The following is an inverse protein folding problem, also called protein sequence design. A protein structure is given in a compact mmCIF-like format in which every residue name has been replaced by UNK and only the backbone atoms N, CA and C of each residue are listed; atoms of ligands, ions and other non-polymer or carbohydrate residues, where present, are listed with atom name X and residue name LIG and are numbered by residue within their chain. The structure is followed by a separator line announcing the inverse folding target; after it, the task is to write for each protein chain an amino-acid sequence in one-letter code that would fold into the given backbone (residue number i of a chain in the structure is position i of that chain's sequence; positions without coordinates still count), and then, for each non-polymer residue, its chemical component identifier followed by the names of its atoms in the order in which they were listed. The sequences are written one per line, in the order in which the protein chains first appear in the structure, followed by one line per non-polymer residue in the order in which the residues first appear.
data_IF_356304278424
#
_entry.id   IF_356304278424
#
_cell.length_a   1.000
_cell.length_b   1.000
_cell.length_c   1.000
_cell.angle_alpha   90.00
_cell.angle_beta   90.00
_cell.angle_gamma   90.00
#
_symmetry.space_group_name_H-M   'P 1'
#
loop_
_entity.id
_entity.type
_entity.pdbx_description
1 polymer ?
#
# COMPACT_ATOMS: atom_id res chain seq x y z
N UNK A 1 17.31 0.05 -0.74
CA UNK A 1 16.00 0.28 -0.52
C UNK A 1 15.38 -0.64 0.35
N UNK A 2 14.62 -0.59 0.86
CA UNK A 2 13.63 -1.23 1.33
C UNK A 2 11.71 -1.04 0.34
N UNK A 3 11.46 -2.26 0.05
CA UNK A 3 9.68 -1.68 -0.56
C UNK A 3 9.11 -2.61 0.49
N UNK A 4 8.28 -2.17 0.76
CA UNK A 4 7.33 -2.65 1.60
C UNK A 4 5.77 -2.65 1.04
N UNK A 5 4.93 -3.93 0.51
CA UNK A 5 3.74 -4.49 -0.14
C UNK A 5 3.15 -4.86 0.94
N UNK A 6 1.81 -3.31 0.64
CA UNK A 6 0.70 -3.64 1.62
C UNK A 6 -0.76 -3.83 0.96
N UNK A 7 -1.35 -4.68 1.06
CA UNK A 7 -2.71 -4.99 0.54
C UNK A 7 -3.66 -4.08 1.60
N UNK A 8 -4.60 -3.76 1.19
CA UNK A 8 -5.34 -2.39 2.25
C UNK A 8 -6.47 -3.27 3.12
N UNK A 9 -6.66 -2.90 3.92
CA UNK A 9 -6.96 -3.27 4.99
C UNK A 9 -8.87 -3.67 4.78
N UNK A 10 -9.52 -4.79 5.92
CA UNK A 10 -10.59 -4.84 5.55
C UNK A 10 -11.29 -3.62 5.31
N UNK A 11 -12.22 -4.04 3.95
CA UNK A 11 -13.18 -2.53 3.54
C UNK A 11 -14.58 -3.04 3.59
N UNK A 12 -15.64 -1.87 3.98
CA UNK A 12 -16.95 -2.73 3.73
C UNK A 12 -17.46 -3.01 1.90
N UNK A 13 -18.26 -3.95 2.24
CA UNK A 13 -18.79 -4.48 0.94
C UNK A 13 -19.41 -3.91 -0.29
N UNK A 14 -19.71 -3.75 -1.53
CA UNK A 14 -20.21 -2.55 -2.37
C UNK A 14 -21.64 -2.53 -2.23
N UNK A 15 -22.41 -3.29 -1.13
CA UNK A 15 -24.09 -3.14 -1.07
C UNK A 15 -23.82 -2.35 -0.15
N UNK A 16 -22.70 -2.43 1.19
CA UNK A 16 -23.24 -1.25 2.16
C UNK A 16 -22.32 0.26 1.37
N UNK A 17 -21.45 0.46 0.64
CA UNK A 17 -21.46 1.23 0.16
C UNK A 17 -20.06 1.32 -0.91
N UNK A 18 -20.56 1.98 -2.00
CA UNK A 18 -20.03 1.44 -3.13
C UNK A 18 -18.47 1.77 -3.75
N UNK A 19 -18.14 3.21 -2.64
CA UNK A 19 -16.96 3.39 -2.37
C UNK A 19 -15.90 2.60 -1.82
N UNK A 20 -16.36 1.67 -0.87
CA UNK A 20 -15.95 0.61 -0.39
C UNK A 20 -14.97 1.44 0.35
N UNK A 21 -15.16 1.75 1.71
CA UNK A 21 -14.00 2.76 2.20
C UNK A 21 -13.42 1.47 3.34
N UNK A 22 -12.37 1.77 4.29
CA UNK A 22 -12.41 0.51 5.61
C UNK A 22 -13.64 0.60 5.87
N UNK A 23 -13.40 -1.11 7.31
CA UNK A 23 -14.88 -0.99 7.76
C UNK A 23 -13.93 -0.18 9.52
N UNK A 24 -14.75 -0.43 9.90
CA UNK A 24 -14.03 0.15 11.32
C UNK A 24 -13.51 -1.07 12.04
N UNK A 25 -13.29 -2.10 11.58
CA UNK A 25 -12.54 -3.04 12.42
C UNK A 25 -11.28 -3.17 11.29
N UNK A 26 -11.32 -2.91 10.27
CA UNK A 26 -10.07 -2.48 9.08
C UNK A 26 -9.63 -1.72 10.35
N UNK A 27 -9.77 -0.15 9.52
CA UNK A 27 -9.19 0.39 10.14
C UNK A 27 -8.49 0.46 11.97
N UNK A 28 -9.58 -0.05 12.41
CA UNK A 28 -8.64 -0.68 13.82
C UNK A 28 -7.61 -1.22 13.78
N UNK A 29 -7.47 -2.46 12.92
CA UNK A 29 -6.47 -3.57 12.44
C UNK A 29 -5.06 -2.74 11.77
N UNK A 30 -5.28 -1.76 10.87
CA UNK A 30 -4.36 -0.93 10.36
C UNK A 30 -3.76 0.03 11.60
N UNK A 31 -4.69 0.37 12.44
CA UNK A 31 -3.94 1.32 13.11
C UNK A 31 -2.93 0.33 14.24
N UNK A 32 -3.64 -1.12 14.23
CA UNK A 32 -2.67 -1.29 15.41
C UNK A 32 -1.16 -2.01 14.41
N UNK A 33 -1.09 -1.89 13.53
CA UNK A 33 -0.55 -2.23 12.58
C UNK A 33 0.75 -1.25 12.51
N UNK A 34 -0.13 -0.22 12.28
CA UNK A 34 0.84 1.12 12.46
C UNK A 34 1.61 0.87 13.62
N UNK A 35 1.24 1.36 14.91
CA UNK A 35 1.70 0.78 15.95
C UNK A 35 3.06 0.12 16.20
N UNK A 36 2.51 -0.91 15.73
CA UNK A 36 3.78 -2.47 15.42
C UNK A 36 4.50 -1.57 15.05
N UNK A 37 4.43 -1.03 13.32
CA UNK A 37 5.79 -0.61 12.90
C UNK A 37 6.32 0.52 13.26
N UNK A 38 5.71 1.51 13.58
CA UNK A 38 6.65 2.68 14.42
C UNK A 38 7.22 2.47 15.73
N UNK A 39 6.91 0.94 16.47
CA UNK A 39 8.06 0.63 17.30
C UNK A 39 8.66 -0.18 16.70
N UNK A 40 8.53 -0.67 16.27
CA UNK A 40 9.80 -1.71 15.70
C UNK A 40 10.46 -0.74 14.46
N UNK A 41 10.33 0.69 14.78
CA UNK A 41 11.53 1.68 14.48
C UNK A 41 11.50 1.45 12.44
N UNK A 42 10.20 0.95 12.15
CA UNK A 42 10.37 1.11 10.71
C UNK A 42 9.78 2.71 10.12
N UNK A 43 10.89 3.26 8.91
CA UNK A 43 10.35 4.55 8.73
C UNK A 43 10.71 4.47 7.02
N UNK A 44 9.99 5.09 5.93
CA UNK A 44 9.39 5.46 4.41
C UNK A 44 9.98 6.79 4.52
N UNK A 45 10.03 6.81 2.98
CA UNK A 45 10.37 8.43 3.03
C UNK A 45 9.61 8.56 1.35
N UNK A 46 8.54 7.48 1.31
CA UNK A 46 7.82 7.70 0.27
C UNK A 46 6.46 6.36 -0.02
N UNK A 47 5.22 7.11 -0.48
CA UNK A 47 4.03 6.32 0.38
C UNK A 47 3.20 6.53 -1.28
N UNK A 48 2.92 5.17 -1.77
CA UNK A 48 2.30 5.23 -3.07
C UNK A 48 1.24 4.26 -2.82
N UNK A 49 0.00 4.55 -2.84
CA UNK A 49 -1.14 3.92 -3.28
C UNK A 49 -1.63 3.79 -5.15
N UNK A 50 -3.01 2.80 -4.78
CA UNK A 50 -3.37 2.76 -6.11
C UNK A 50 -5.16 3.89 -5.87
N UNK A 51 -5.37 4.52 -5.55
CA UNK A 51 -5.94 5.25 -5.51
C UNK A 51 -7.29 5.31 -4.85
N UNK A 52 -7.92 3.74 -5.23
CA UNK A 52 -9.62 3.30 -4.43
C UNK A 52 -9.06 4.05 -3.30
N UNK A 53 -10.56 3.95 -2.27
CA UNK A 53 -10.51 4.56 -1.39
C UNK A 53 -10.15 3.75 -0.03
N UNK A 54 -10.38 2.73 0.00
CA UNK A 54 -9.81 1.54 0.88
C UNK A 54 -8.40 1.13 0.98
N UNK A 55 -7.78 1.80 -0.29
CA UNK A 55 -6.10 1.38 0.11
C UNK A 55 -5.62 3.10 -0.18
N UNK A 56 -6.06 4.43 -0.27
CA UNK A 56 -5.95 5.74 0.17
C UNK A 56 -5.92 5.48 1.66
N UNK A 57 -7.12 4.84 2.36
CA UNK A 57 -7.31 5.45 3.94
C UNK A 57 -6.22 4.52 4.67
N UNK A 58 -6.20 3.13 4.38
CA UNK A 58 -4.72 2.29 4.78
C UNK A 58 -3.30 2.86 4.40
N UNK A 59 -2.75 3.43 3.29
CA UNK A 59 -1.89 4.22 2.85
C UNK A 59 -1.71 5.43 4.19
N UNK A 60 -3.02 6.45 4.48
CA UNK A 60 -2.92 7.47 5.58
C UNK A 60 -2.13 7.09 6.92
N UNK A 61 -3.44 6.28 7.46
CA UNK A 61 -3.10 5.62 8.98
C UNK A 61 -1.66 4.74 9.11
N UNK A 62 -0.89 4.24 8.06
CA UNK A 62 -0.09 3.80 8.03
C UNK A 62 1.35 5.08 8.42
N UNK A 63 1.21 5.85 6.96
CA UNK A 63 1.94 7.20 7.02
C UNK A 63 2.31 8.19 7.89
N UNK A 64 1.16 8.17 8.81
CA UNK A 64 0.87 8.99 9.78
C UNK A 64 1.76 8.19 11.00
N UNK A 65 2.18 7.05 11.52
CA UNK A 65 3.06 6.54 11.73
C UNK A 65 4.71 6.25 11.41
N UNK A 66 4.53 6.26 10.86
CA UNK A 66 6.15 5.78 9.40
C UNK A 66 6.42 6.30 8.29
N UNK A 67 5.78 7.62 8.39
CA UNK A 67 6.45 8.26 7.44
C UNK A 67 5.79 9.95 7.40
N UNK A 68 5.93 10.58 8.61
CA UNK A 68 5.39 11.76 9.10
C UNK A 68 6.08 12.66 8.57
N UNK A 69 4.74 13.44 7.30
CA UNK A 69 5.53 14.70 6.67
C UNK A 69 5.65 14.15 5.33
N UNK A 70 5.41 13.08 5.01
CA UNK A 70 5.65 12.50 3.35
C UNK A 70 3.90 12.74 2.54
N UNK A 71 4.17 12.89 1.44
CA UNK A 71 2.86 13.20 1.10
C UNK A 71 1.90 11.85 0.48
N UNK A 72 0.74 11.44 0.69
CA UNK A 72 0.52 10.09 -0.51
C UNK A 72 0.54 10.56 -1.72
N UNK A 73 1.31 9.42 -2.56
CA UNK A 73 1.13 9.69 -4.09
C UNK A 73 0.05 8.19 -4.42
N UNK A 74 -1.00 9.17 -5.32
CA UNK A 74 -1.90 7.98 -6.10
C UNK A 74 -1.30 7.44 -7.75
N UNK A 75 -1.20 6.24 -7.82
CA UNK A 75 -0.63 5.58 -8.89
C UNK A 75 -1.26 4.48 -9.56
N UNK A 76 -1.87 4.92 -10.61
CA UNK A 76 -2.71 3.85 -11.39
C UNK A 76 -2.15 2.38 -11.94
N UNK A 77 -1.03 2.64 -11.92
CA UNK A 77 -0.43 0.93 -12.05
C UNK A 77 -0.82 0.09 -10.87
N UNK A 78 -1.12 0.64 -9.72
CA UNK A 78 -1.42 -0.21 -8.51
C UNK A 78 -2.86 -1.18 -8.62
N UNK A 79 -3.39 -0.64 -10.04
CA UNK A 79 -4.76 -1.39 -9.76
C UNK A 79 -4.61 -3.06 -10.00
N UNK A 80 -5.47 -3.86 -9.82
CA UNK A 80 -5.33 -5.58 -9.74
C UNK A 80 -5.04 -6.57 -10.54
N UNK A 81 -5.39 -5.75 -11.78
CA UNK A 81 -5.22 -6.41 -13.34
C UNK A 81 -3.78 -6.10 -13.81
N UNK A 82 -3.41 -5.06 -13.25
CA UNK A 82 -2.19 -4.23 -14.24
C UNK A 82 -0.99 -5.11 -14.20
N UNK A 83 0.12 -4.85 -15.18
CA UNK A 83 1.08 -5.71 -14.80
C UNK A 83 2.15 -5.36 -14.18
N UNK A 84 2.89 -5.88 -13.46
CA UNK A 84 3.85 -5.99 -12.25
C UNK A 84 4.87 -5.10 -13.00
N UNK A 85 5.43 -5.65 -14.12
CA UNK A 85 6.67 -4.91 -14.88
C UNK A 85 6.58 -3.39 -15.25
N UNK A 86 5.54 -3.11 -15.41
CA UNK A 86 5.26 -1.45 -15.48
C UNK A 86 6.06 -0.59 -14.46
N UNK A 87 5.23 -1.16 -13.13
CA UNK A 87 6.12 -0.73 -11.49
C UNK A 87 7.48 -1.05 -11.65
N UNK A 88 7.92 -2.02 -12.14
CA UNK A 88 9.76 -2.33 -12.04
C UNK A 88 10.47 -1.40 -12.59
N UNK A 89 10.28 -1.25 -13.93
CA UNK A 89 10.82 -0.34 -14.64
C UNK A 89 10.91 1.15 -14.36
N UNK A 90 9.29 1.52 -13.64
CA UNK A 90 9.48 2.76 -12.87
C UNK A 90 10.57 2.72 -11.38
N UNK A 91 10.61 1.80 -10.99
CA UNK A 91 11.49 1.59 -9.57
C UNK A 91 12.71 1.05 -9.75
N UNK A 92 13.31 0.98 -10.94
CA UNK A 92 14.68 1.00 -10.87
C UNK A 92 15.93 2.32 -10.45
N UNK A 93 14.85 3.38 -10.55
CA UNK A 93 15.94 4.86 -10.01
C UNK A 93 15.05 4.79 -8.46
N UNK A 94 14.49 4.23 -8.21
CA UNK A 94 13.94 4.43 -6.26
C UNK A 94 14.95 4.11 -5.42
N UNK A 95 15.81 5.28 -4.73
CA UNK A 95 16.54 4.81 -3.83
C UNK A 95 16.07 5.19 -2.11
N UNK A 96 15.13 5.30 -2.18
CA UNK A 96 14.46 5.43 -0.90
C UNK A 96 13.34 4.10 -0.52
N UNK A 97 13.46 3.91 1.15
CA UNK A 97 12.15 3.04 1.31
C UNK A 97 10.79 3.96 1.06
N UNK A 98 10.37 2.55 0.27
CA UNK A 98 8.76 3.19 0.18
C UNK A 98 8.13 2.08 0.49
N UNK A 99 6.88 2.46 1.02
CA UNK A 99 5.22 1.79 1.02
C UNK A 99 4.39 1.67 0.09
N UNK A 100 3.83 0.60 -0.39
CA UNK A 100 2.86 0.58 -1.85
C UNK A 100 2.11 -0.10 -0.73
N UNK A 101 0.61 0.55 -1.15
CA UNK A 101 -0.87 -0.05 -0.69
C UNK A 101 -1.54 -0.41 -1.96
N UNK A 102 -1.76 -1.82 -2.02
CA UNK A 102 -2.53 -2.04 -3.16
C UNK A 102 -3.65 -3.02 -2.92
N UNK A 103 -3.73 -4.17 -3.87
CA UNK A 103 -4.91 -4.95 -3.71
C UNK A 103 -4.20 -6.54 -4.47
N UNK A 104 -4.73 -8.10 -4.18
CA UNK A 104 -4.43 -8.76 -4.34
C UNK A 104 -5.29 -8.83 -5.87
N UNK A 105 -5.09 -9.46 -6.63
CA UNK A 105 -3.60 -10.08 -6.84
C UNK A 105 -2.46 -9.56 -7.25
N UNK A 106 -2.58 -8.52 -7.59
CA UNK A 106 -1.62 -7.93 -8.35
C UNK A 106 -0.34 -7.61 -6.76
N UNK A 107 -0.60 -7.40 -5.68
CA UNK A 107 0.62 -7.37 -4.82
C UNK A 107 1.29 -8.58 -4.97
N UNK A 108 0.94 -9.68 -5.50
CA UNK A 108 1.25 -11.41 -4.89
C UNK A 108 2.05 -11.25 -5.94
N UNK A 109 1.26 -10.72 -6.92
CA UNK A 109 2.49 -10.57 -8.87
C UNK A 109 3.33 -10.34 -8.22
N UNK A 110 3.37 -8.78 -8.11
CA UNK A 110 4.42 -7.72 -7.97
C UNK A 110 5.77 -8.75 -6.81
N UNK A 111 5.49 -9.21 -6.19
CA UNK A 111 5.97 -10.05 -5.03
C UNK A 111 7.07 -11.24 -6.15
N UNK A 112 6.38 -12.00 -6.69
CA UNK A 112 6.53 -13.21 -7.45
C UNK A 112 7.82 -12.65 -8.46
N UNK A 113 7.13 -11.50 -9.13
CA UNK A 113 7.68 -11.01 -10.32
C UNK A 113 9.34 -10.15 -9.72
N UNK A 114 9.36 -9.65 -9.00
CA UNK A 114 10.91 -8.91 -8.00
C UNK A 114 11.66 -9.88 -7.10
N UNK A 115 10.95 -11.33 -7.08
CA UNK A 115 11.74 -12.50 -6.77
C UNK A 115 12.23 -13.47 -7.74
N UNK A 116 11.64 -13.53 -8.40
CA UNK A 116 11.42 -14.77 -9.58
C UNK A 116 12.13 -14.69 -11.03
N UNK A 117 11.78 -13.25 -11.41
CA UNK A 117 11.65 -12.73 -12.59
C UNK A 117 10.87 -12.88 -13.77
N UNK A 118 9.24 -13.29 -12.71
CA UNK A 118 8.33 -13.95 -13.23
C UNK A 118 7.37 -13.20 -14.50
#
# INVERSE_FOLDING_TARGET
MKLYLMQHGQALSKEEDAQRPLSGQGAQEVERLARFLEGAGVRVARVIHSGKLRACQTAGILAAAIAPGVELEESGLLDPNEDPRALDWQSDAWDRDTLIVGHLPYMARLVSHLLLDE
#
